data_IF_120340238371
#
_entry.id   IF_120340238371
#
_cell.length_a   1.000
_cell.length_b   1.000
_cell.length_c   1.000
_cell.angle_alpha   90.00
_cell.angle_beta   90.00
_cell.angle_gamma   90.00
#
_symmetry.space_group_name_H-M   'P 1'
#
loop_
_entity.id
_entity.type
_entity.pdbx_description
1 polymer ?
#
# COMPACT_ATOMS: atom_id res chain seq x y z
N UNK A 1 23.65 85.87 -22.91
CA UNK A 1 24.12 87.30 -22.48
C UNK A 1 24.62 86.23 -20.83
N UNK A 2 25.51 85.90 -21.01
CA UNK A 2 26.25 86.47 -19.83
C UNK A 2 25.87 86.24 -18.07
N UNK A 3 27.02 85.35 -17.56
CA UNK A 3 27.59 85.38 -16.62
C UNK A 3 26.73 85.37 -15.27
N UNK A 4 27.29 84.43 -14.19
CA UNK A 4 29.02 84.55 -13.60
C UNK A 4 28.63 83.44 -12.86
N UNK A 5 29.15 82.62 -11.99
CA UNK A 5 29.81 81.96 -10.98
C UNK A 5 29.66 82.94 -9.79
N UNK A 6 30.02 81.77 -8.73
CA UNK A 6 30.56 82.30 -7.07
C UNK A 6 30.42 81.22 -6.31
N UNK A 7 31.83 80.42 -5.84
CA UNK A 7 32.24 79.29 -5.39
C UNK A 7 32.07 79.89 -3.86
N UNK A 8 31.37 79.14 -2.60
CA UNK A 8 31.49 78.99 -1.41
C UNK A 8 31.06 77.70 -0.57
N UNK A 9 32.71 77.25 -0.39
CA UNK A 9 32.34 76.09 0.74
C UNK A 9 32.21 76.71 2.56
N UNK A 10 31.41 75.99 3.04
CA UNK A 10 31.73 75.13 4.24
C UNK A 10 30.83 74.40 4.69
N UNK A 11 31.79 72.89 5.08
CA UNK A 11 31.86 72.01 6.15
C UNK A 11 29.92 71.44 6.48
N UNK A 12 29.60 70.03 6.37
CA UNK A 12 30.14 69.34 7.11
C UNK A 12 29.16 69.14 8.19
N UNK A 13 28.13 68.38 8.33
CA UNK A 13 27.28 67.36 9.13
C UNK A 13 26.80 66.11 9.13
N UNK A 14 27.21 64.82 9.26
CA UNK A 14 26.48 63.64 8.75
C UNK A 14 25.10 63.58 9.98
N UNK A 15 23.95 63.33 9.24
CA UNK A 15 22.83 62.73 9.52
C UNK A 15 22.49 61.50 9.34
N UNK A 16 22.97 60.29 9.25
CA UNK A 16 22.76 59.08 8.93
C UNK A 16 20.81 59.16 9.53
N UNK A 17 20.35 58.69 7.97
CA UNK A 17 18.95 58.53 7.72
C UNK A 17 18.34 57.39 7.38
N UNK A 18 18.59 55.98 8.23
CA UNK A 18 18.04 54.50 8.33
C UNK A 18 16.76 54.63 7.40
N UNK A 19 16.90 54.70 5.87
CA UNK A 19 15.65 54.19 5.28
C UNK A 19 15.39 53.22 5.09
N UNK A 20 14.39 52.28 5.90
CA UNK A 20 13.82 51.27 5.77
C UNK A 20 12.95 50.77 4.33
N UNK A 21 14.08 50.19 3.68
CA UNK A 21 13.24 49.18 2.65
C UNK A 21 12.21 48.50 2.90
N UNK A 22 11.10 48.71 2.49
CA UNK A 22 9.88 47.69 3.11
C UNK A 22 10.31 46.88 1.57
N UNK A 23 10.88 45.98 1.31
CA UNK A 23 10.69 45.29 0.34
C UNK A 23 9.32 44.47 0.51
N UNK A 24 8.61 44.57 -0.33
CA UNK A 24 7.52 43.53 -0.53
C UNK A 24 7.99 42.29 -1.29
N UNK A 25 8.25 41.21 -0.69
CA UNK A 25 8.32 39.80 -1.40
C UNK A 25 7.46 39.44 -1.47
N UNK A 26 6.85 38.89 -2.70
CA UNK A 26 5.49 38.46 -3.60
C UNK A 26 6.65 37.20 -2.97
N UNK A 27 5.81 36.45 -1.91
CA UNK A 27 6.01 34.93 -2.02
C UNK A 27 5.59 34.33 -2.65
N UNK A 28 6.06 33.70 -3.49
CA UNK A 28 6.05 32.33 -4.03
C UNK A 28 5.37 31.52 -2.89
N UNK A 29 4.27 30.55 -3.16
CA UNK A 29 3.97 29.43 -2.53
C UNK A 29 5.37 28.63 -2.61
N UNK A 30 6.31 28.75 -1.95
CA UNK A 30 7.14 27.40 -1.84
C UNK A 30 6.27 26.52 -0.64
N UNK A 31 5.68 25.47 -1.60
CA UNK A 31 5.15 24.07 -0.86
C UNK A 31 6.24 23.89 0.50
N UNK A 32 5.88 24.18 1.75
CA UNK A 32 6.49 24.04 2.64
C UNK A 32 6.48 22.15 3.20
N UNK A 33 7.49 21.23 2.57
CA UNK A 33 7.95 20.44 3.54
C UNK A 33 7.41 20.23 5.10
N UNK A 34 6.79 19.76 5.45
CA UNK A 34 6.36 19.54 6.84
C UNK A 34 8.19 19.41 7.12
N UNK A 35 8.83 19.73 8.83
CA UNK A 35 10.13 19.18 9.48
C UNK A 35 9.89 18.13 10.01
N UNK A 36 11.35 17.56 10.10
CA UNK A 36 11.31 16.12 10.45
C UNK A 36 10.94 16.43 11.92
N UNK A 37 9.95 15.41 12.22
CA UNK A 37 9.76 15.52 14.19
C UNK A 37 10.74 14.27 14.82
N UNK A 38 11.16 15.61 15.64
CA UNK A 38 12.33 15.13 16.86
C UNK A 38 11.73 14.11 18.17
N UNK A 39 10.30 15.03 18.07
CA UNK A 39 10.15 14.16 19.78
C UNK A 39 8.56 14.60 19.21
N UNK A 40 7.73 13.77 19.48
CA UNK A 40 6.32 13.83 19.32
C UNK A 40 6.00 14.65 20.69
N UNK A 41 5.26 16.12 20.65
CA UNK A 41 5.01 17.29 20.95
C UNK A 41 3.18 16.89 21.18
N UNK A 42 2.65 18.21 21.83
CA UNK A 42 1.27 18.19 21.88
C UNK A 42 0.61 17.88 20.54
N UNK A 43 -0.82 17.84 20.88
CA UNK A 43 -1.53 17.12 19.98
C UNK A 43 -2.41 18.23 19.08
N UNK A 44 -2.04 18.67 17.99
CA UNK A 44 -2.23 19.85 16.66
C UNK A 44 -4.04 19.75 16.82
N UNK A 45 -4.62 18.95 17.10
CA UNK A 45 -6.17 18.97 17.53
C UNK A 45 -7.20 17.79 16.42
N UNK A 46 -6.16 17.43 15.91
CA UNK A 46 -6.60 16.46 14.66
C UNK A 46 -5.83 15.83 13.56
N UNK A 47 -6.23 15.13 13.38
CA UNK A 47 -5.44 14.27 11.83
C UNK A 47 -6.18 13.78 10.96
N UNK A 48 -5.93 13.50 9.69
CA UNK A 48 -6.71 13.07 8.49
C UNK A 48 -5.71 11.77 7.68
N UNK A 49 -6.95 11.30 7.67
CA UNK A 49 -6.35 9.98 7.19
C UNK A 49 -6.34 9.34 6.06
N UNK A 50 -5.83 9.41 4.72
CA UNK A 50 -6.19 8.30 3.92
C UNK A 50 -5.92 7.31 4.20
N UNK A 51 -6.77 6.12 4.21
CA UNK A 51 -6.66 4.61 4.37
C UNK A 51 -7.37 3.52 3.20
N UNK A 52 -7.34 2.45 3.45
CA UNK A 52 -8.34 1.43 3.17
C UNK A 52 -9.81 1.34 3.75
N UNK A 53 -10.84 1.14 3.28
CA UNK A 53 -11.67 0.17 3.82
C UNK A 53 -11.70 -0.27 4.89
N UNK A 54 -12.57 -0.14 6.04
CA UNK A 54 -12.00 -0.88 7.30
C UNK A 54 -11.32 -0.94 8.25
N UNK A 55 -9.71 0.51 8.00
CA UNK A 55 -8.89 0.73 8.86
C UNK A 55 -9.07 2.04 9.88
N UNK A 56 -10.00 2.21 9.36
CA UNK A 56 -9.93 4.06 10.25
C UNK A 56 -11.91 3.60 10.74
N UNK A 57 -11.87 2.54 11.53
CA UNK A 57 -13.59 2.08 11.84
C UNK A 57 -14.05 3.28 13.50
N UNK A 58 -14.63 4.12 13.42
CA UNK A 58 -15.16 5.44 14.12
C UNK A 58 -16.86 4.65 14.66
N UNK A 59 -17.19 3.90 14.66
CA UNK A 59 -18.70 3.35 14.83
C UNK A 59 -19.86 3.68 13.81
N UNK A 60 -19.05 4.43 12.67
CA UNK A 60 -20.46 4.62 11.67
C UNK A 60 -20.96 4.17 10.84
N UNK A 61 -20.14 2.65 10.53
CA UNK A 61 -19.92 1.54 9.37
C UNK A 61 -21.17 0.44 10.92
N UNK A 62 -20.48 0.08 11.25
CA UNK A 62 -20.70 -0.51 12.79
C UNK A 62 -20.68 -0.17 13.98
N UNK A 63 -22.11 -0.02 14.71
CA UNK A 63 -21.55 0.64 16.18
C UNK A 63 -20.85 -0.27 16.89
N UNK A 64 -20.49 -1.85 16.84
CA UNK A 64 -19.77 -2.30 17.45
C UNK A 64 -18.24 -2.07 17.09
N UNK A 65 -18.02 -1.62 16.23
CA UNK A 65 -16.48 -1.51 15.11
C UNK A 65 -16.14 0.15 15.71
N UNK A 66 -15.28 0.48 16.60
CA UNK A 66 -14.99 1.74 16.88
C UNK A 66 -13.27 1.56 17.73
N UNK A 67 -12.63 1.92 17.21
CA UNK A 67 -10.82 2.03 18.01
C UNK A 67 -11.17 3.79 18.10
N UNK A 68 -11.58 4.38 16.75
CA UNK A 68 -10.73 5.55 16.53
C UNK A 68 -11.83 6.63 17.84
N UNK A 69 -12.80 6.58 18.66
CA UNK A 69 -13.24 7.15 19.73
C UNK A 69 -12.20 7.06 21.03
N UNK A 70 -11.55 5.60 21.07
CA UNK A 70 -10.50 5.26 21.98
C UNK A 70 -9.51 6.39 21.76
N UNK A 71 -8.97 6.40 20.69
CA UNK A 71 -7.72 7.27 20.40
C UNK A 71 -7.99 8.72 20.12
N UNK A 72 -9.21 9.21 20.00
CA UNK A 72 -9.66 10.90 19.95
C UNK A 72 -9.36 10.71 21.83
N UNK A 73 -10.24 10.34 22.34
CA UNK A 73 -10.42 11.08 23.78
C UNK A 73 -9.19 10.77 24.82
N UNK A 74 -7.74 9.72 24.04
CA UNK A 74 -6.54 9.91 25.09
C UNK A 74 -5.65 10.59 24.10
N UNK A 75 -5.53 10.99 23.08
CA UNK A 75 -5.23 11.88 22.73
C UNK A 75 -5.42 13.38 22.57
N UNK A 76 -6.45 13.78 22.36
CA UNK A 76 -7.38 15.16 21.97
C UNK A 76 -6.77 15.37 20.14
N UNK A 77 -6.82 14.27 19.30
CA UNK A 77 -6.93 14.11 18.11
C UNK A 77 -7.75 13.91 17.21
N UNK A 78 -8.86 14.46 16.68
CA UNK A 78 -10.08 14.13 16.18
C UNK A 78 -9.61 13.74 14.63
N UNK A 79 -10.10 12.71 14.10
CA UNK A 79 -10.12 11.74 13.24
C UNK A 79 -10.91 12.19 12.24
N UNK A 80 -10.30 12.42 10.88
CA UNK A 80 -11.22 12.18 9.31
C UNK A 80 -10.57 11.06 8.82
N UNK A 81 -10.88 10.61 7.97
CA UNK A 81 -10.51 9.78 6.88
C UNK A 81 -11.27 9.88 5.70
N UNK A 82 -10.90 9.69 4.71
CA UNK A 82 -10.84 9.50 3.02
C UNK A 82 -10.53 7.82 2.78
N UNK A 83 -11.73 7.09 2.61
CA UNK A 83 -11.32 5.92 1.86
C UNK A 83 -11.29 5.86 0.32
N UNK A 84 -10.23 4.98 -0.32
CA UNK A 84 -10.09 4.72 -1.60
C UNK A 84 -10.03 3.29 -1.97
N UNK A 85 -10.28 2.94 -3.40
CA UNK A 85 -10.27 1.03 -3.85
C UNK A 85 -9.31 0.92 -4.30
N UNK A 86 -8.05 1.94 -4.86
CA UNK A 86 -7.11 1.38 -5.56
C UNK A 86 -5.61 2.10 -5.15
N UNK A 87 -4.92 1.46 -5.17
CA UNK A 87 -3.46 1.92 -5.03
C UNK A 87 -3.20 3.33 -5.89
N UNK A 88 -3.64 3.34 -7.36
CA UNK A 88 -3.83 4.47 -7.82
C UNK A 88 -4.25 6.30 -7.81
N UNK A 89 -5.89 5.21 -7.00
CA UNK A 89 -6.87 6.46 -6.50
C UNK A 89 -6.10 6.88 -5.16
N UNK A 90 -5.21 6.15 -4.60
CA UNK A 90 -4.84 6.70 -3.34
C UNK A 90 -3.34 7.76 -3.50
N UNK A 91 -2.46 6.83 -4.39
CA UNK A 91 -1.48 8.01 -5.21
C UNK A 91 -2.19 9.58 -6.09
N UNK A 92 -3.24 9.45 -6.28
CA UNK A 92 -4.35 10.58 -6.72
C UNK A 92 -4.18 12.16 -5.41
N UNK A 93 -4.68 11.10 -4.32
CA UNK A 93 -5.37 11.72 -3.56
C UNK A 93 -3.67 12.20 -2.58
N UNK A 94 -3.62 11.51 -2.31
CA UNK A 94 -2.13 11.90 -1.52
C UNK A 94 -1.59 13.32 -2.25
N UNK A 95 -1.33 13.15 -3.60
CA UNK A 95 -0.70 14.65 -4.13
C UNK A 95 -1.82 15.75 -3.60
N UNK A 96 -3.40 15.63 -3.12
CA UNK A 96 -3.57 16.67 -2.97
C UNK A 96 -3.13 17.90 -1.64
N UNK A 97 -2.26 16.93 -0.89
CA UNK A 97 -1.29 17.77 0.29
C UNK A 97 -2.27 17.43 1.59
N UNK A 98 -3.83 16.96 1.65
CA UNK A 98 -4.97 16.99 2.00
C UNK A 98 -5.44 16.45 3.62
N UNK A 99 -3.81 15.25 3.45
CA UNK A 99 -4.15 14.08 4.07
C UNK A 99 -2.41 14.18 5.42
N UNK A 100 -2.45 13.80 6.42
CA UNK A 100 -1.54 13.57 7.25
C UNK A 100 -0.88 11.99 7.22
N UNK A 101 -1.85 11.10 7.16
CA UNK A 101 -1.25 9.67 7.51
C UNK A 101 -1.68 9.06 6.19
N UNK A 102 -1.12 8.24 5.40
CA UNK A 102 -1.19 7.71 4.32
C UNK A 102 -1.52 5.89 4.74
N UNK A 103 -2.39 4.87 4.82
CA UNK A 103 -2.36 3.63 4.86
C UNK A 103 -1.91 2.89 3.32
N UNK A 104 -0.95 2.65 2.83
CA UNK A 104 0.00 2.48 1.42
C UNK A 104 0.42 0.55 1.56
N UNK A 105 -0.39 0.02 0.40
CA UNK A 105 0.12 -1.15 0.20
C UNK A 105 1.51 -1.12 -0.37
N UNK A 106 2.51 -2.04 -1.00
CA UNK A 106 3.63 -2.00 -1.39
C UNK A 106 4.11 -1.92 -2.51
N UNK A 107 3.32 -1.70 -3.22
CA UNK A 107 2.79 -1.36 -4.62
C UNK A 107 2.71 0.23 -4.67
N UNK A 108 2.44 0.42 -3.50
CA UNK A 108 2.12 2.14 -4.01
C UNK A 108 3.56 3.16 -3.01
N UNK A 109 3.81 2.45 -1.35
CA UNK A 109 4.87 2.61 -1.05
C UNK A 109 5.78 3.47 -1.74
N UNK A 110 6.59 2.69 -2.47
CA UNK A 110 7.64 3.16 -2.86
C UNK A 110 7.30 4.95 -3.86
N UNK A 111 6.24 4.60 -4.61
CA UNK A 111 5.56 5.78 -5.58
C UNK A 111 5.35 6.94 -4.93
N UNK A 112 4.82 6.60 -3.27
CA UNK A 112 4.61 7.84 -2.79
C UNK A 112 6.37 8.46 -2.20
N UNK A 113 6.97 7.62 -1.95
CA UNK A 113 8.55 8.30 -1.86
C UNK A 113 9.14 9.00 -3.17
N UNK A 114 8.82 8.23 -3.85
CA UNK A 114 9.49 8.48 -5.07
C UNK A 114 8.97 9.51 -5.72
N UNK A 115 7.46 10.38 -5.67
CA UNK A 115 6.80 11.34 -5.96
C UNK A 115 6.76 12.49 -4.50
N UNK A 116 7.61 12.15 -3.83
CA UNK A 116 7.68 13.20 -2.53
C UNK A 116 6.71 13.68 -1.30
N UNK A 117 5.91 12.40 -1.75
CA UNK A 117 4.36 12.69 -0.97
C UNK A 117 4.25 12.16 0.14
N UNK A 118 5.41 10.97 0.59
CA UNK A 118 5.87 10.76 2.18
C UNK A 118 6.93 11.02 2.52
N UNK A 119 7.28 11.29 3.52
CA UNK A 119 8.31 11.36 4.33
C UNK A 119 8.95 10.56 5.59
N UNK A 120 10.22 10.75 5.62
CA UNK A 120 11.08 9.57 6.48
C UNK A 120 10.15 9.70 7.83
N UNK A 121 9.90 8.39 8.70
CA UNK A 121 9.51 8.01 10.07
C UNK A 121 11.05 8.14 10.88
N UNK A 122 10.64 8.88 11.74
CA UNK A 122 11.35 8.07 12.79
C UNK A 122 10.95 7.54 14.08
N UNK A 123 11.06 6.20 13.65
CA UNK A 123 10.37 4.89 14.22
C UNK A 123 10.84 5.10 15.64
N UNK A 124 12.05 5.35 16.32
CA UNK A 124 11.89 5.91 17.87
C UNK A 124 10.90 6.56 18.75
N UNK A 125 9.84 7.15 17.87
CA UNK A 125 8.74 7.94 18.08
C UNK A 125 7.55 7.11 18.16
N UNK A 126 7.70 5.87 17.66
CA UNK A 126 6.47 4.85 17.57
C UNK A 126 7.06 3.70 18.17
N UNK A 127 6.90 3.98 19.91
CA UNK A 127 7.10 3.06 20.68
C UNK A 127 6.75 1.31 20.38
N UNK A 128 5.10 1.31 19.61
CA UNK A 128 5.10 -0.17 19.62
C UNK A 128 5.68 -0.83 18.17
N UNK A 129 6.07 -0.12 17.80
CA UNK A 129 7.23 -0.44 16.56
C UNK A 129 8.36 -1.59 16.84
N UNK A 130 8.74 -1.63 17.99
CA UNK A 130 9.67 -2.88 18.43
C UNK A 130 8.79 -4.03 18.91
N UNK A 131 7.27 -3.84 18.62
CA UNK A 131 6.65 -5.45 18.69
C UNK A 131 6.40 -5.96 17.50
N UNK A 132 6.54 -5.08 16.43
CA UNK A 132 6.14 -5.69 14.88
C UNK A 132 7.15 -6.78 14.73
N UNK A 133 6.63 -7.89 13.98
CA UNK A 133 7.42 -8.83 13.54
C UNK A 133 8.69 -8.19 12.67
N UNK A 134 9.78 -9.07 12.55
CA UNK A 134 11.38 -8.69 12.52
C UNK A 134 11.00 -8.45 10.81
N UNK A 135 10.59 -9.54 10.35
CA UNK A 135 10.42 -9.73 8.84
C UNK A 135 9.32 -8.78 8.08
N UNK A 136 8.55 -7.50 9.21
CA UNK A 136 7.72 -6.80 8.49
C UNK A 136 8.74 -5.28 8.80
N UNK A 137 9.83 -5.30 9.46
CA UNK A 137 10.43 -4.11 9.77
C UNK A 137 11.55 -3.91 8.61
N UNK A 138 11.58 -2.51 8.08
CA UNK A 138 13.01 -1.70 7.52
C UNK A 138 12.82 -2.90 6.18
N UNK A 139 11.82 -3.03 5.80
CA UNK A 139 11.62 -3.41 4.71
C UNK A 139 11.68 -2.49 3.44
N UNK A 140 12.35 -3.43 2.11
CA UNK A 140 12.42 -2.85 0.86
C UNK A 140 11.40 -2.11 0.02
N UNK A 141 10.19 -2.53 0.50
CA UNK A 141 8.97 -1.87 -0.23
C UNK A 141 8.81 -0.34 0.28
N UNK A 142 8.97 -0.25 1.67
CA UNK A 142 8.86 0.83 2.80
C UNK A 142 10.39 1.88 3.33
N UNK A 143 11.61 0.91 2.51
CA UNK A 143 12.81 2.03 2.87
C UNK A 143 13.26 2.29 1.88
N UNK A 144 14.14 3.40 1.88
CA UNK A 144 14.59 3.87 0.62
C UNK A 144 16.15 4.45 1.52
N UNK A 145 17.51 3.95 0.87
CA UNK A 145 18.58 4.33 1.38
C UNK A 145 19.25 4.13 2.98
N UNK A 146 18.48 3.23 3.33
CA UNK A 146 18.47 3.05 5.14
C UNK A 146 17.67 4.34 5.78
N UNK A 147 16.58 4.52 5.17
CA UNK A 147 15.48 5.38 6.04
C UNK A 147 14.18 5.00 5.70
N UNK A 148 13.73 4.68 6.82
CA UNK A 148 12.41 4.22 7.26
C UNK A 148 11.13 5.15 6.51
N UNK A 149 10.05 5.01 5.50
CA UNK A 149 9.05 5.87 5.44
C UNK A 149 7.61 5.36 6.12
N UNK A 150 7.34 4.01 6.23
CA UNK A 150 6.14 3.15 6.80
C UNK A 150 6.62 2.38 8.01
N UNK A 151 5.20 2.38 8.73
CA UNK A 151 5.17 1.40 9.62
C UNK A 151 3.97 0.09 9.52
N UNK A 152 4.02 -1.03 9.41
CA UNK A 152 3.41 -2.15 9.35
C UNK A 152 2.21 -2.30 9.73
N UNK A 153 1.05 -2.16 9.21
CA UNK A 153 -0.55 -2.81 9.94
C UNK A 153 -0.72 -4.01 10.17
N UNK A 154 -0.56 -4.31 8.68
CA UNK A 154 -0.64 -6.34 8.40
C UNK A 154 -0.78 -6.23 7.29
N UNK A 155 -1.24 -7.60 7.06
CA UNK A 155 -0.44 -8.80 6.03
C UNK A 155 -1.56 -9.33 5.80
N UNK A 156 -1.52 -10.03 4.02
CA UNK A 156 -2.06 -11.09 3.35
C UNK A 156 -1.52 -11.26 2.60
N UNK A 157 -1.81 -12.49 1.97
CA UNK A 157 -1.66 -13.72 0.96
C UNK A 157 -2.48 -13.15 -0.44
N UNK A 158 -2.25 -13.29 -1.72
CA UNK A 158 -3.18 -13.13 -2.38
C UNK A 158 -3.42 -15.04 -2.71
N UNK A 159 -4.49 -15.17 -2.46
CA UNK A 159 -4.65 -16.79 -2.42
C UNK A 159 -5.46 -17.27 -3.95
N UNK A 160 -5.42 -18.71 -4.42
CA UNK A 160 -5.95 -19.38 -5.00
C UNK A 160 -7.63 -19.65 -4.47
N UNK A 161 -8.98 -19.14 -4.63
CA UNK A 161 -9.89 -19.93 -4.24
C UNK A 161 -10.84 -20.49 -5.61
N UNK A 162 -11.07 -21.26 -4.77
CA UNK A 162 -12.34 -22.40 -5.88
C UNK A 162 -13.16 -22.77 -5.35
N UNK A 163 -14.51 -23.22 -6.10
CA UNK A 163 -15.18 -24.30 -5.48
C UNK A 163 -14.81 -25.47 -6.44
N UNK A 164 -15.47 -26.16 -4.87
CA UNK A 164 -14.57 -27.94 -5.07
C UNK A 164 -15.59 -28.41 -6.11
N UNK A 165 -17.26 -28.06 -5.84
CA UNK A 165 -17.66 -28.86 -6.77
C UNK A 165 -17.47 -28.94 -8.34
N UNK A 166 -16.50 -27.74 -8.62
CA UNK A 166 -16.06 -27.77 -10.21
C UNK A 166 -14.23 -28.26 -10.33
N UNK A 167 -13.82 -28.92 -9.25
CA UNK A 167 -12.89 -29.69 -9.48
C UNK A 167 -12.92 -31.35 -9.42
N UNK A 168 -12.34 -32.00 -9.72
CA UNK A 168 -11.95 -33.26 -9.63
C UNK A 168 -11.20 -33.93 -7.98
N UNK A 169 -10.56 -32.77 -7.98
CA UNK A 169 -9.45 -32.38 -6.44
C UNK A 169 -9.14 -31.42 -6.63
N UNK A 170 -8.87 -30.65 -5.65
CA UNK A 170 -8.75 -29.25 -4.83
C UNK A 170 -7.64 -29.17 -5.95
N UNK A 171 -7.68 -27.93 -6.47
CA UNK A 171 -5.99 -27.02 -7.82
C UNK A 171 -5.23 -26.99 -6.67
N UNK A 172 -3.86 -27.45 -6.33
CA UNK A 172 -2.78 -26.76 -6.00
C UNK A 172 -2.00 -25.81 -6.85
N UNK A 173 -2.17 -25.21 -7.68
CA UNK A 173 -1.60 -24.54 -8.47
C UNK A 173 -2.28 -23.51 -9.32
N UNK A 174 -1.19 -22.61 -9.33
CA UNK A 174 -1.89 -21.17 -9.92
C UNK A 174 -2.32 -21.31 -11.74
N UNK A 175 -1.60 -22.73 -12.34
CA UNK A 175 -2.29 -23.33 -13.36
C UNK A 175 -3.88 -23.52 -13.73
N UNK A 176 -4.37 -23.21 -12.71
CA UNK A 176 -5.92 -23.32 -12.32
C UNK A 176 -6.42 -22.18 -13.19
N UNK A 177 -6.02 -21.02 -13.13
CA UNK A 177 -6.13 -19.57 -13.79
C UNK A 177 -5.23 -19.41 -14.56
N UNK A 178 -4.43 -20.09 -15.26
CA UNK A 178 -2.77 -19.51 -15.84
C UNK A 178 -2.95 -20.79 -17.10
N UNK A 179 -3.59 -21.56 -17.15
CA UNK A 179 -3.21 -22.71 -17.79
C UNK A 179 -4.19 -22.53 -18.76
N UNK A 180 -4.30 -22.71 -20.11
CA UNK A 180 -4.62 -22.71 -21.32
C UNK A 180 -6.61 -23.77 -20.91
N UNK A 181 -6.06 -24.97 -20.64
CA UNK A 181 -6.71 -26.30 -21.05
C UNK A 181 -7.35 -26.03 -19.33
N UNK A 182 -6.95 -25.84 -18.23
CA UNK A 182 -7.84 -25.50 -16.96
C UNK A 182 -8.66 -24.28 -17.56
N UNK A 183 -8.65 -23.06 -17.73
CA UNK A 183 -9.01 -22.21 -18.07
C UNK A 183 -10.58 -21.99 -19.24
N UNK A 184 -10.06 -23.36 -19.94
CA UNK A 184 -11.07 -23.69 -21.19
C UNK A 184 -12.49 -24.31 -20.25
N UNK A 185 -12.00 -25.08 -19.37
CA UNK A 185 -13.59 -25.76 -18.42
C UNK A 185 -13.76 -24.69 -17.69
N UNK A 186 -13.87 -23.81 -17.44
CA UNK A 186 -14.05 -22.67 -16.43
C UNK A 186 -14.47 -21.67 -17.29
N UNK A 187 -14.55 -21.39 -18.69
CA UNK A 187 -14.62 -20.27 -19.47
C UNK A 187 -15.65 -19.70 -19.00
N UNK A 188 -15.17 -18.32 -18.40
CA UNK A 188 -16.30 -16.82 -18.16
C UNK A 188 -16.77 -17.25 -16.51
N UNK A 189 -15.84 -18.04 -15.79
CA UNK A 189 -16.60 -18.21 -14.31
C UNK A 189 -15.01 -18.19 -13.51
N UNK A 190 -14.30 -17.45 -14.30
CA UNK A 190 -12.96 -17.38 -14.06
C UNK A 190 -12.16 -15.36 -13.49
N UNK A 191 -12.61 -15.28 -12.19
CA UNK A 191 -11.75 -14.25 -11.62
C UNK A 191 -10.46 -13.26 -11.70
N UNK A 192 -10.23 -12.31 -11.70
CA UNK A 192 -9.15 -12.02 -11.67
C UNK A 192 -9.05 -10.45 -11.06
N UNK A 193 -7.75 -9.90 -10.19
CA UNK A 193 -7.92 -8.74 -9.51
C UNK A 193 -7.41 -7.87 -10.42
N UNK A 194 -8.12 -6.79 -9.99
CA UNK A 194 -8.04 -5.51 -11.28
C UNK A 194 -7.31 -4.64 -10.88
N UNK A 195 -5.74 -4.75 -11.00
CA UNK A 195 -4.71 -3.83 -10.91
C UNK A 195 -3.46 -4.29 -11.71
N UNK A 196 -3.03 -3.11 -11.93
CA UNK A 196 -1.47 -3.83 -12.72
C UNK A 196 -0.86 -4.55 -11.82
N UNK A 197 -0.95 -4.68 -10.75
CA UNK A 197 0.64 -4.97 -9.62
C UNK A 197 -0.20 -6.71 -10.23
N UNK A 198 -1.60 -7.27 -10.09
CA UNK A 198 -1.60 -8.80 -10.81
C UNK A 198 -1.03 -9.28 -12.26
N UNK A 199 -0.02 -8.45 -12.61
CA UNK A 199 1.25 -9.10 -13.67
C UNK A 199 2.27 -10.21 -13.15
N UNK A 200 2.51 -9.59 -11.59
CA UNK A 200 3.35 -10.43 -10.72
C UNK A 200 2.85 -11.50 -10.47
N UNK A 201 1.40 -11.64 -10.72
CA UNK A 201 0.76 -13.28 -10.31
C UNK A 201 1.71 -14.07 -11.35
N UNK A 202 1.37 -13.50 -13.02
CA UNK A 202 1.49 -14.13 -13.75
C UNK A 202 3.26 -14.51 -13.47
N UNK A 203 3.46 -13.41 -13.68
CA UNK A 203 5.27 -13.55 -13.92
C UNK A 203 5.99 -14.35 -12.81
N UNK A 204 5.33 -14.74 -11.48
CA UNK A 204 5.55 -15.81 -10.40
C UNK A 204 5.07 -17.11 -11.19
N UNK A 205 3.94 -17.58 -11.52
CA UNK A 205 3.80 -18.62 -12.49
C UNK A 205 4.89 -18.82 -13.69
N UNK A 206 5.18 -18.10 -14.00
CA UNK A 206 6.02 -18.16 -15.76
C UNK A 206 7.42 -18.83 -14.49
N UNK A 207 7.97 -18.11 -13.64
CA UNK A 207 9.32 -18.31 -13.08
C UNK A 207 9.30 -19.45 -12.83
N UNK A 208 7.56 -20.42 -12.15
CA UNK A 208 7.95 -21.62 -12.16
C UNK A 208 7.94 -22.51 -13.30
N UNK A 209 6.97 -22.31 -14.28
CA UNK A 209 7.09 -22.99 -15.40
C UNK A 209 7.20 -22.69 -16.76
N UNK A 210 8.04 -21.57 -16.83
CA UNK A 210 9.04 -21.47 -17.47
C UNK A 210 10.31 -20.72 -17.01
N UNK A 211 11.37 -21.56 -16.51
CA UNK A 211 12.60 -20.90 -16.39
C UNK A 211 13.47 -20.85 -16.97
N UNK A 212 13.41 -20.84 -18.56
CA UNK A 212 14.14 -19.96 -19.61
C UNK A 212 14.30 -18.84 -19.81
N UNK A 213 12.74 -18.46 -19.00
CA UNK A 213 12.74 -16.60 -18.77
C UNK A 213 13.79 -16.49 -17.94
N UNK A 214 14.31 -16.78 -17.17
CA UNK A 214 15.08 -16.45 -16.06
C UNK A 214 14.39 -15.27 -15.27
N UNK A 215 13.26 -15.55 -14.80
CA UNK A 215 12.49 -14.43 -14.06
C UNK A 215 13.35 -14.59 -12.53
N UNK A 216 13.36 -14.02 -11.57
CA UNK A 216 13.65 -14.25 -10.59
C UNK A 216 13.15 -13.29 -9.42
N UNK A 217 12.68 -12.15 -9.53
CA UNK A 217 12.05 -11.86 -8.99
C UNK A 217 10.88 -11.39 -9.68
N UNK A 218 8.92 -11.20 -9.33
CA UNK A 218 8.06 -11.16 -10.47
C UNK A 218 7.51 -9.79 -10.31
N UNK A 219 8.40 -8.87 -9.19
CA UNK A 219 8.19 -7.10 -9.50
C UNK A 219 9.60 -6.44 -10.37
N UNK A 220 10.37 -7.34 -10.72
CA UNK A 220 12.01 -6.93 -11.31
C UNK A 220 11.88 -7.62 -12.55
N UNK A 221 10.93 -7.23 -13.29
CA UNK A 221 10.65 -7.68 -14.91
C UNK A 221 11.27 -6.45 -16.10
N UNK A 222 12.36 -7.58 -17.28
CA UNK A 222 12.60 -6.68 -17.84
C UNK A 222 11.47 -6.73 -18.97
N UNK A 223 11.76 -5.92 -20.85
CA UNK A 223 10.89 -5.88 -21.21
C UNK A 223 10.50 -7.45 -21.50
N UNK A 224 11.41 -8.26 -22.12
CA UNK A 224 10.65 -9.43 -22.58
C UNK A 224 10.28 -10.40 -21.41
N UNK A 225 10.58 -10.21 -20.33
CA UNK A 225 9.64 -10.71 -19.32
C UNK A 225 8.22 -10.57 -18.89
N UNK A 226 8.40 -8.84 -19.01
CA UNK A 226 6.99 -8.05 -18.84
C UNK A 226 6.18 -8.76 -20.07
N UNK A 227 6.46 -8.69 -21.20
CA UNK A 227 6.00 -9.18 -22.47
C UNK A 227 5.24 -10.98 -22.50
N UNK A 228 6.29 -11.63 -21.86
CA UNK A 228 5.81 -12.94 -21.47
C UNK A 228 4.66 -12.83 -20.91
N UNK A 229 4.89 -12.20 -19.39
CA UNK A 229 3.85 -11.65 -18.39
C UNK A 229 2.12 -11.57 -19.71
N UNK A 230 2.69 -10.39 -20.34
CA UNK A 230 1.47 -9.74 -20.35
C UNK A 230 0.78 -10.75 -21.28
N UNK A 231 1.55 -11.34 -22.46
CA UNK A 231 1.04 -13.01 -23.22
C UNK A 231 -0.22 -13.71 -22.64
N UNK A 232 0.83 -14.44 -21.25
CA UNK A 232 -0.02 -15.19 -20.73
C UNK A 232 -1.59 -14.54 -20.21
N UNK A 233 -1.49 -13.09 -19.79
CA UNK A 233 -2.55 -12.61 -19.66
C UNK A 233 -3.58 -12.05 -20.08
N UNK A 234 -3.18 -11.73 -21.81
CA UNK A 234 -3.95 -11.72 -22.95
C UNK A 234 -4.73 -13.04 -22.90
N UNK A 235 -3.93 -13.90 -23.22
CA UNK A 235 -4.86 -15.20 -22.91
C UNK A 235 -5.76 -15.53 -21.96
N UNK A 236 -5.61 -15.34 -20.60
CA UNK A 236 -6.03 -15.23 -19.79
C UNK A 236 -7.45 -14.76 -19.71
N UNK A 237 -7.41 -13.47 -20.38
CA UNK A 237 -8.85 -12.92 -20.49
C UNK A 237 -9.48 -13.13 -21.48
N UNK A 238 -9.36 -13.96 -22.38
CA UNK A 238 -10.47 -14.76 -22.68
C UNK A 238 -11.45 -15.59 -22.21
N UNK A 239 -11.07 -15.85 -21.13
CA UNK A 239 -11.80 -16.52 -19.71
C UNK A 239 -11.83 -15.81 -18.50
N UNK A 240 -11.74 -14.86 -18.30
CA UNK A 240 -12.01 -14.22 -17.39
C UNK A 240 -13.75 -13.90 -17.40
N UNK A 241 -14.01 -14.05 -16.29
CA UNK A 241 -15.55 -13.46 -16.43
C UNK A 241 -16.35 -12.57 -15.39
N UNK A 242 -15.10 -11.95 -14.90
CA UNK A 242 -14.80 -10.63 -14.09
C UNK A 242 -13.65 -10.37 -13.49
N UNK A 243 -13.27 -9.18 -13.96
CA UNK A 243 -12.05 -8.09 -12.87
C UNK A 243 -12.84 -7.42 -11.77
N UNK A 244 -12.15 -7.95 -10.73
CA UNK A 244 -13.05 -7.48 -9.41
C UNK A 244 -11.32 -6.20 -8.16
N UNK A 245 -12.03 -5.53 -8.05
CA UNK A 245 -11.01 -4.62 -7.20
C UNK A 245 -12.27 -4.01 -6.27
N UNK A 246 -13.51 -3.94 -6.40
CA UNK A 246 -14.51 -4.91 -4.80
C UNK A 246 -14.85 -6.06 -4.89
N UNK A 247 -14.05 -6.19 -3.40
CA UNK A 247 -14.34 -7.55 -2.66
C UNK A 247 -15.40 -8.19 -2.52
N UNK A 248 -16.91 -7.27 -2.61
CA UNK A 248 -18.25 -7.41 -2.39
C UNK A 248 -18.76 -8.24 -3.04
N UNK A 249 -17.92 -7.83 -4.27
CA UNK A 249 -18.62 -7.85 -5.96
C UNK A 249 -17.92 -9.97 -5.62
N UNK A 250 -16.72 -9.57 -5.54
CA UNK A 250 -15.67 -10.95 -5.72
C UNK A 250 -16.73 -12.24 -5.03
N UNK A 251 -17.22 -11.82 -3.47
CA UNK A 251 -18.23 -12.71 -2.69
C UNK A 251 -19.36 -13.29 -3.47
N UNK A 252 -20.14 -12.03 -4.22
CA UNK A 252 -21.21 -12.15 -4.27
C UNK A 252 -21.13 -13.19 -5.71
N UNK A 253 -20.10 -13.06 -6.23
CA UNK A 253 -19.93 -13.90 -7.78
C UNK A 253 -19.79 -15.89 -7.58
N UNK A 254 -18.69 -15.75 -6.23
CA UNK A 254 -18.41 -17.34 -5.96
C UNK A 254 -20.05 -17.71 -5.26
N UNK A 255 -20.49 -16.89 -4.27
CA UNK A 255 -21.87 -17.04 -3.36
C UNK A 255 -22.77 -17.68 -5.01
N UNK A 256 -22.87 -16.95 -5.60
CA UNK A 256 -24.16 -17.20 -6.90
C UNK A 256 -23.56 -18.60 -7.78
N UNK A 257 -21.94 -18.40 -7.73
CA UNK A 257 -21.87 -20.12 -8.44
C UNK A 257 -21.18 -19.07 -10.06
N UNK A 258 -21.29 -17.63 -10.17
CA UNK A 258 -21.40 -16.92 -11.51
C UNK A 258 -19.53 -17.04 -12.04
N UNK A 259 -19.04 -16.70 -10.64
CA UNK A 259 -17.91 -17.59 -10.54
C UNK A 259 -17.68 -18.93 -9.69
N UNK A 260 -16.07 -19.44 -10.43
CA UNK A 260 -15.83 -20.92 -9.51
C UNK A 260 -14.24 -20.91 -9.33
N UNK A 261 -13.24 -20.42 -9.84
CA UNK A 261 -12.11 -19.99 -9.50
C UNK A 261 -11.17 -18.88 -9.63
N UNK A 262 -10.46 -18.28 -9.02
CA UNK A 262 -9.82 -17.12 -9.37
C UNK A 262 -8.90 -16.62 -7.97
N UNK A 263 -8.40 -15.46 -8.53
CA UNK A 263 -7.38 -14.82 -7.20
C UNK A 263 -8.09 -14.27 -6.14
N UNK A 264 -7.36 -14.49 -4.94
CA UNK A 264 -8.72 -13.66 -3.57
C UNK A 264 -7.71 -13.03 -2.39
N UNK A 265 -8.23 -13.31 -1.27
CA UNK A 265 -7.81 -12.58 -0.24
C UNK A 265 -8.37 -13.55 1.08
N UNK A 266 -7.92 -13.96 1.65
CA UNK A 266 -8.54 -14.99 2.84
C UNK A 266 -9.59 -14.20 3.60
N UNK A 267 -9.80 -12.82 3.42
CA UNK A 267 -10.95 -12.37 4.28
C UNK A 267 -12.26 -12.53 3.36
N UNK A 268 -12.07 -12.41 1.69
CA UNK A 268 -13.09 -12.75 0.85
C UNK A 268 -13.95 -13.86 1.13
N UNK A 269 -12.90 -15.04 0.88
CA UNK A 269 -13.32 -16.83 1.38
C UNK A 269 -14.03 -16.72 3.03
N UNK A 270 -13.92 -16.44 3.89
CA UNK A 270 -14.57 -15.83 5.16
C UNK A 270 -15.43 -15.21 5.11
N UNK A 271 -16.01 -14.35 4.35
CA UNK A 271 -17.02 -14.00 4.32
C UNK A 271 -17.86 -14.65 3.26
N UNK A 272 -17.88 -15.49 2.30
CA UNK A 272 -18.45 -16.47 1.66
C UNK A 272 -19.30 -17.47 2.35
N UNK A 273 -20.29 -17.62 2.47
CA UNK A 273 -21.22 -18.52 3.09
C UNK A 273 -21.59 -20.22 2.54
N UNK A 274 -21.00 -20.39 1.53
CA UNK A 274 -21.15 -21.43 0.31
C UNK A 274 -20.02 -22.36 1.36
N UNK A 275 -20.27 -23.45 1.64
CA UNK A 275 -19.44 -24.45 2.37
C UNK A 275 -18.27 -25.18 0.91
N UNK A 276 -18.49 -25.34 -0.29
CA UNK A 276 -18.13 -25.75 -1.70
C UNK A 276 -16.96 -24.76 -2.26
N UNK A 277 -16.48 -23.61 -1.59
CA UNK A 277 -15.55 -22.57 -1.39
C UNK A 277 -14.62 -22.96 -0.84
N UNK A 278 -13.68 -22.66 -1.47
CA UNK A 278 -12.10 -22.97 -0.45
C UNK A 278 -10.74 -22.51 -1.08
N UNK A 279 -9.91 -21.73 -0.34
CA UNK A 279 -8.58 -21.93 -1.30
C UNK A 279 -7.53 -22.40 -0.58
N UNK A 280 -6.74 -21.83 -1.54
CA UNK A 280 -5.03 -22.66 -1.31
C UNK A 280 -4.48 -21.79 -1.44
N UNK A 281 -3.33 -21.82 -1.19
CA UNK A 281 -1.90 -21.48 -1.49
C UNK A 281 -1.13 -22.01 -2.40
N UNK A 282 -0.98 -21.49 -3.13
CA UNK A 282 -0.37 -22.74 -4.45
C UNK A 282 0.76 -23.10 -4.20
N UNK A 283 0.92 -24.08 -5.22
CA UNK A 283 2.94 -24.73 -4.66
C UNK A 283 3.98 -23.96 -5.53
N UNK A 284 3.53 -22.76 -6.46
CA UNK A 284 4.69 -21.88 -6.73
C UNK A 284 4.95 -20.90 -5.87
N UNK A 285 3.98 -21.05 -4.47
CA UNK A 285 4.15 -19.85 -3.89
C UNK A 285 2.82 -18.52 -3.92
N UNK A 286 2.89 -17.20 -3.71
CA UNK A 286 2.07 -16.49 -3.70
C UNK A 286 2.67 -14.74 -3.83
N UNK A 287 1.71 -13.86 -4.51
CA UNK A 287 2.00 -12.59 -4.63
C UNK A 287 1.48 -12.12 -2.91
N UNK A 288 1.68 -11.07 -1.89
CA UNK A 288 1.28 -10.74 -0.75
C UNK A 288 1.15 -9.55 -0.49
N UNK A 289 0.30 -8.75 0.57
CA UNK A 289 0.59 -7.77 0.50
C UNK A 289 0.64 -7.15 2.34
N UNK A 290 1.63 -6.16 2.17
CA UNK A 290 2.02 -5.55 3.63
C UNK A 290 1.62 -4.15 3.24
N UNK A 291 0.82 -3.96 4.21
CA UNK A 291 0.23 -2.40 4.69
C UNK A 291 0.69 -1.68 5.35
N UNK A 292 1.15 0.06 5.01
CA UNK A 292 2.25 0.37 6.03
C UNK A 292 1.53 1.69 6.41
N UNK A 293 1.44 2.31 7.72
CA UNK A 293 1.27 3.62 7.76
C UNK A 293 1.88 4.49 7.42
N UNK A 294 1.90 5.62 6.65
CA UNK A 294 2.95 6.49 6.14
C UNK A 294 2.83 8.16 6.34
N UNK A 295 3.45 8.83 6.58
CA UNK A 295 3.74 10.05 7.11
C UNK A 295 3.50 10.86 5.72
N UNK A 296 2.79 11.40 5.61
CA UNK A 296 2.55 12.60 4.15
C UNK A 296 3.87 13.80 4.42
N UNK A 297 4.24 14.14 3.16
CA UNK A 297 5.28 15.12 3.31
C UNK A 297 4.78 16.43 3.96
N UNK A 298 3.74 16.60 3.18
CA UNK A 298 2.69 18.20 3.55
C UNK A 298 1.96 17.47 4.96
N UNK A 299 1.73 16.96 5.75
CA UNK A 299 1.52 16.38 6.87
C UNK A 299 1.11 17.74 7.66
N UNK A 300 -0.06 18.40 8.42
CA UNK A 300 -0.60 19.46 8.88
C UNK A 300 -0.73 19.32 10.50
N UNK A 301 -0.74 18.15 10.74
CA UNK A 301 -0.64 17.37 12.30
C UNK A 301 0.56 16.46 12.38
N UNK A 302 1.59 16.87 12.35
CA UNK A 302 2.64 15.37 12.21
C UNK A 302 2.87 14.48 14.11
N UNK A 303 2.53 15.19 14.95
CA UNK A 303 2.35 14.79 15.92
C UNK A 303 0.85 14.20 16.49
N UNK A 304 -0.25 14.18 15.54
CA UNK A 304 -1.36 13.52 16.27
C UNK A 304 -1.36 12.34 15.14
N UNK A 305 -0.28 12.29 13.66
CA UNK A 305 0.14 11.64 12.96
C UNK A 305 0.83 10.10 13.16
N UNK A 306 2.01 10.59 14.42
CA UNK A 306 3.21 9.68 14.87
C UNK A 306 2.17 9.24 16.22
N UNK A 307 1.16 9.84 16.68
CA UNK A 307 0.15 9.05 18.16
C UNK A 307 -0.71 8.23 17.38
N UNK A 308 -1.35 8.76 16.43
CA UNK A 308 -2.24 7.32 15.02
C UNK A 308 -1.33 6.50 15.04
N UNK A 309 -0.01 6.36 14.15
CA UNK A 309 0.84 5.12 13.83
C UNK A 309 0.99 4.69 14.95
N UNK A 310 1.61 4.71 16.07
CA UNK A 310 1.82 4.08 17.64
C UNK A 310 0.86 3.70 18.03
N UNK A 311 -0.67 4.17 17.93
CA UNK A 311 -1.88 3.81 18.18
C UNK A 311 -2.43 3.20 17.97
N UNK A 312 -2.32 2.53 16.40
CA UNK A 312 -2.90 1.70 15.63
C UNK A 312 -1.94 0.78 15.15
N UNK A 313 -0.78 0.91 15.64
CA UNK A 313 0.11 -0.24 15.84
C UNK A 313 0.05 -0.75 17.55
N UNK A 314 -0.68 -0.29 18.38
CA UNK A 314 -0.85 -1.18 19.87
C UNK A 314 -1.57 -2.70 19.78
N UNK A 315 -1.05 -3.38 20.99
CA UNK A 315 -1.71 -4.89 20.47
C UNK A 315 -3.15 -4.88 20.22
N UNK A 316 -3.77 -3.45 21.15
CA UNK A 316 -5.34 -3.79 21.11
C UNK A 316 -6.06 -2.97 19.87
N UNK A 317 -5.51 -2.28 19.65
CA UNK A 317 -6.01 -1.55 18.76
C UNK A 317 -5.74 -2.23 16.69
N UNK A 318 -4.85 -2.74 17.20
CA UNK A 318 -3.91 -3.63 16.01
C UNK A 318 -5.08 -5.04 15.80
N UNK A 319 -5.24 -5.32 16.42
CA UNK A 319 -6.00 -6.78 17.05
C UNK A 319 -7.48 -6.79 16.47
N UNK A 320 -8.18 -5.61 17.04
CA UNK A 320 -9.54 -4.80 16.22
C UNK A 320 -9.71 -4.73 15.27
N UNK A 321 -8.29 -3.83 14.65
CA UNK A 321 -8.55 -3.73 12.84
C UNK A 321 -7.90 -5.12 11.98
N UNK A 322 -7.25 -5.26 12.37
CA UNK A 322 -6.56 -6.58 11.67
C UNK A 322 -7.44 -7.87 11.29
N UNK A 323 -8.60 -7.91 12.50
CA UNK A 323 -9.82 -9.03 12.76
C UNK A 323 -10.79 -8.69 12.33
N UNK A 324 -11.23 -7.20 12.37
CA UNK A 324 -12.02 -6.58 11.64
C UNK A 324 -11.87 -6.99 10.17
N UNK A 325 -11.18 -6.19 9.51
CA UNK A 325 -10.56 -6.18 8.31
C UNK A 325 -10.54 -7.59 7.23
N UNK A 326 -9.88 -8.48 8.10
CA UNK A 326 -9.64 -9.75 7.69
C UNK A 326 -8.13 -10.13 7.45
N UNK A 327 -7.18 -10.01 8.53
CA UNK A 327 -5.60 -9.76 7.88
C UNK A 327 -4.62 -10.11 9.32
N UNK A 328 -3.42 -10.77 8.82
CA UNK A 328 -2.66 -11.24 10.03
C UNK A 328 -2.47 -9.64 10.64
N UNK A 329 -2.44 -10.04 11.80
CA UNK A 329 -2.05 -8.78 12.47
C UNK A 329 -0.49 -8.44 13.05
N UNK A 330 0.22 -7.74 13.16
CA UNK A 330 1.63 -6.88 12.93
C UNK A 330 2.20 -7.99 13.98
N UNK A 331 2.14 -8.13 15.02
CA UNK A 331 2.69 -8.44 16.44
C UNK A 331 1.91 -9.85 16.94
N UNK A 332 3.01 -10.86 17.74
CA UNK A 332 2.50 -11.45 18.16
C UNK A 332 1.81 -11.15 19.23
N UNK A 333 1.82 -9.85 19.80
CA UNK A 333 0.73 -9.44 21.30
C UNK A 333 -0.52 -9.03 20.85
N UNK A 334 -0.43 -8.40 18.92
CA UNK A 334 -1.59 -8.09 18.63
C UNK A 334 -2.57 -9.49 18.72
N UNK A 335 -2.07 -10.71 18.21
CA UNK A 335 -2.76 -12.16 18.12
C UNK A 335 -3.12 -12.49 19.59
N UNK A 336 -2.39 -12.32 20.67
CA UNK A 336 -3.34 -12.53 21.63
C UNK A 336 -4.39 -12.02 22.23
N UNK A 337 -4.77 -10.68 21.68
CA UNK A 337 -5.91 -9.76 21.88
C UNK A 337 -6.73 -9.81 20.48
N UNK A 338 -7.09 -10.65 20.13
CA UNK A 338 -8.23 -11.01 19.26
C UNK A 338 -9.08 -11.60 19.45
N UNK A 339 -10.75 -11.54 19.09
CA UNK A 339 -11.42 -12.05 19.53
C UNK A 339 -12.05 -13.59 19.28
N UNK A 340 -11.66 -13.76 17.87
CA UNK A 340 -11.36 -15.07 17.41
C UNK A 340 -10.23 -16.25 18.12
N UNK A 341 -9.84 -16.59 18.47
CA UNK A 341 -8.51 -17.40 18.78
C UNK A 341 -7.99 -18.37 17.80
N UNK A 342 -8.93 -18.19 16.41
CA UNK A 342 -8.33 -19.05 15.28
C UNK A 342 -7.48 -18.19 14.37
N UNK A 343 -8.11 -16.52 14.26
CA UNK A 343 -7.08 -15.88 13.91
C UNK A 343 -6.19 -15.62 13.35
N UNK A 344 -5.38 -15.38 14.09
CA UNK A 344 -3.74 -15.83 13.75
C UNK A 344 -3.41 -16.64 13.08
N UNK A 345 -3.94 -17.79 13.69
CA UNK A 345 -4.10 -19.13 12.31
C UNK A 345 -4.58 -19.23 11.05
N UNK A 346 -5.59 -18.66 10.85
CA UNK A 346 -6.26 -18.66 9.40
C UNK A 346 -5.50 -17.84 8.79
N UNK A 347 -4.94 -16.71 9.37
CA UNK A 347 -4.35 -15.37 8.63
C UNK A 347 -2.72 -16.00 8.51
N UNK A 348 -2.63 -16.78 9.23
CA UNK A 348 -0.91 -17.24 9.35
C UNK A 348 -0.05 -16.30 10.24
N UNK A 349 -0.54 -15.63 10.97
CA UNK A 349 0.35 -14.07 11.47
C UNK A 349 1.58 -15.11 12.58
N UNK A 350 2.49 -14.10 11.99
CA UNK A 350 4.07 -14.63 12.20
C UNK A 350 4.67 -16.00 12.07
N UNK A 351 3.96 -16.80 10.99
CA UNK A 351 4.55 -18.04 10.45
C UNK A 351 5.59 -17.44 9.47
N UNK A 352 7.00 -17.61 9.66
CA UNK A 352 7.93 -17.59 9.11
C UNK A 352 8.36 -18.26 7.54
N UNK A 353 7.44 -19.61 7.93
CA UNK A 353 7.78 -20.67 7.01
C UNK A 353 6.88 -20.25 5.93
N UNK A 354 5.51 -20.01 6.40
CA UNK A 354 4.47 -19.26 5.51
C UNK A 354 5.17 -18.05 4.48
N UNK A 355 5.32 -17.05 5.05
CA UNK A 355 6.01 -15.78 4.72
C UNK A 355 7.37 -15.63 3.53
N UNK A 356 7.94 -17.25 3.71
CA UNK A 356 9.16 -17.58 3.21
C UNK A 356 8.29 -18.17 1.38
N UNK A 357 7.09 -18.38 1.11
CA UNK A 357 5.70 -18.48 0.21
C UNK A 357 5.65 -17.53 -0.54
N UNK A 358 5.70 -16.57 0.59
CA UNK A 358 4.96 -14.78 0.01
C UNK A 358 6.07 -14.00 -0.45
N UNK A 359 5.58 -13.31 -1.72
CA UNK A 359 6.55 -12.27 -2.79
C UNK A 359 5.25 -11.13 -2.29
N UNK A 360 6.21 -10.13 -1.40
CA UNK A 360 5.43 -9.28 -0.60
C UNK A 360 5.51 -8.11 -2.11
N UNK A 361 4.39 -7.52 -2.25
CA UNK A 361 3.98 -6.24 -3.28
C UNK A 361 5.03 -5.29 -3.30
N UNK A 362 6.22 -4.99 -4.12
CA UNK A 362 7.01 -3.83 -4.81
C UNK A 362 6.55 -3.21 -5.58
N UNK A 363 6.44 -2.03 -5.71
CA UNK A 363 6.74 -1.20 -6.67
C UNK A 363 7.85 -1.66 -7.64
N UNK A 364 7.55 -1.93 -8.79
CA UNK A 364 8.03 -2.31 -10.09
C UNK A 364 8.77 -1.21 -10.24
N UNK A 365 10.28 -0.64 -10.42
CA UNK A 365 11.22 0.24 -10.93
C UNK A 365 12.13 -0.22 -12.40
N UNK A 366 12.94 1.07 -12.40
CA UNK A 366 13.58 0.67 -13.70
C UNK A 366 14.84 0.10 -13.14
N UNK A 367 15.32 0.38 -12.40
CA UNK A 367 16.00 -0.27 -11.45
C UNK A 367 15.46 -1.83 -11.02
N UNK A 368 16.59 -2.91 -11.57
CA UNK A 368 15.60 -4.03 -11.29
C UNK A 368 16.05 -4.38 -9.85
N UNK A 369 14.71 -4.49 -8.96
CA UNK A 369 14.77 -5.19 -7.97
C UNK A 369 15.87 -6.34 -7.24
N UNK A 370 15.54 -7.34 -8.43
CA UNK A 370 16.84 -8.29 -8.01
C UNK A 370 18.33 -8.21 -8.47
N UNK A 371 18.81 -7.01 -8.16
CA UNK A 371 19.97 -6.51 -8.57
C UNK A 371 20.89 -6.62 -9.79
N UNK A 372 19.93 -6.68 -10.74
CA UNK A 372 20.99 -7.17 -12.08
C UNK A 372 20.93 -5.48 -12.66
N UNK A 373 22.10 -5.04 -13.08
CA UNK A 373 22.55 -3.73 -13.50
C UNK A 373 23.27 -3.93 -15.21
N UNK A 374 23.01 -5.11 -15.73
CA UNK A 374 23.11 -5.17 -17.09
C UNK A 374 22.02 -4.98 -18.34
N UNK A 375 20.43 -5.18 -17.43
CA UNK A 375 19.40 -4.91 -18.25
C UNK A 375 18.73 -3.91 -17.43
N UNK A 376 17.80 -3.34 -18.00
CA UNK A 376 16.86 -1.98 -17.96
C UNK A 376 15.50 -2.90 -16.94
N UNK A 377 14.78 -2.64 -16.09
CA UNK A 377 13.80 -3.46 -15.79
C UNK A 377 12.40 -2.19 -16.09
N UNK A 378 11.07 -2.70 -15.71
CA UNK A 378 10.01 -2.21 -16.34
C UNK A 378 9.86 -1.79 -14.99
N UNK A 379 9.05 -0.15 -15.08
CA UNK A 379 8.50 0.23 -14.03
C UNK A 379 6.59 0.50 -14.22
N UNK A 380 6.55 0.44 -13.03
CA UNK A 380 5.14 0.64 -12.91
C UNK A 380 4.53 1.13 -14.01
N UNK A 381 4.85 2.66 -14.30
CA UNK A 381 3.65 3.48 -15.44
C UNK A 381 3.72 2.40 -16.38
N UNK A 382 5.24 1.56 -17.37
CA UNK A 382 5.08 0.80 -18.10
C UNK A 382 3.97 -0.60 -17.76
N UNK A 383 3.86 -1.37 -16.70
CA UNK A 383 3.05 -1.93 -16.05
C UNK A 383 1.78 -1.59 -16.58
N UNK A 384 1.24 0.17 -16.16
CA UNK A 384 -0.26 0.56 -16.07
C UNK A 384 -0.48 0.07 -17.71
N UNK A 385 0.42 0.96 -17.97
CA UNK A 385 0.25 0.30 -20.07
C UNK A 385 -0.03 -1.12 -20.54
N UNK A 386 0.43 -1.74 -20.05
CA UNK A 386 0.52 -3.11 -20.34
C UNK A 386 -1.02 -3.56 -19.67
N UNK A 387 -1.25 -2.91 -18.42
CA UNK A 387 -2.72 -3.77 -18.23
C UNK A 387 -3.23 -3.13 -18.60
N UNK A 388 -3.60 -1.65 -19.00
CA UNK A 388 -4.81 -1.15 -20.26
C UNK A 388 -4.86 -2.69 -21.58
N UNK A 389 -3.66 -2.65 -21.98
CA UNK A 389 -3.54 -3.31 -23.18
C UNK A 389 -4.23 -5.17 -22.84
N UNK A 390 -3.63 -5.48 -21.54
CA UNK A 390 -4.69 -6.72 -21.04
C UNK A 390 -6.15 -6.60 -21.10
N UNK A 391 -6.66 -5.68 -20.30
CA UNK A 391 -8.13 -5.35 -20.21
C UNK A 391 -8.15 -4.87 -21.40
N UNK A 392 -8.13 -4.17 -22.96
CA UNK A 392 -8.81 -3.99 -23.62
C UNK A 392 -9.60 -2.87 -23.65
#
# INVERSE_FOLDING_TARGET
MKNTIRKGRVAAACLTLLSVSVLSACGSDDDKKTEAVEKVGKSEGKVSILAWPGYVEDGTNDPAVDWVSAFEKDTGCEVTSKVYGTSDEALNLAKSGEYDVIAASGDLSLRLIASQEAQEINTDLVPNYEKVYDFLKDTEWNSVDGKNYGVPHGYGANLLMFNKSSFAEPPTSWGAVFDKEQLAKNKGKVTAYDSPIYIADAALYLMKTQPDLGIENPYALDQGQLDASVALLKEQRQYVGEYWSDYLKEIQAFETGDSVVGTTWQVIKNNIKNEDVDVTLPIEGATAWNDTWMLSSQAKSPNCAYKWMDYILSPEANAQATEYFGEAPNSVEACAKTTDPKHCETFHAGDEEYAKQLWFWRTPLKECLDGRTDVECTDYAQWTEAWTEIKG
#
